data_IF_601091940493
#
_entry.id   IF_601091940493
#
_cell.length_a   1.000
_cell.length_b   1.000
_cell.length_c   1.000
_cell.angle_alpha   90.00
_cell.angle_beta   90.00
_cell.angle_gamma   90.00
#
_symmetry.space_group_name_H-M   'P 1'
#
loop_
_entity.id
_entity.type
_entity.pdbx_description
1 polymer ?
#
# COMPACT_ATOMS: atom_id res chain seq x y z
N UNK A 1 16.96 14.56 -9.48
CA UNK A 1 16.51 15.49 -10.73
C UNK A 1 16.40 14.77 -12.00
N UNK A 2 15.08 14.83 -12.62
CA UNK A 2 15.23 14.09 -13.72
C UNK A 2 16.02 14.62 -14.79
N UNK A 3 15.75 16.18 -14.56
CA UNK A 3 16.80 16.64 -16.01
C UNK A 3 18.42 16.21 -16.24
N UNK A 4 18.61 15.67 -14.92
CA UNK A 4 20.16 15.36 -14.92
C UNK A 4 20.39 13.81 -15.28
N UNK A 5 19.71 13.09 -15.30
CA UNK A 5 18.93 11.71 -15.71
C UNK A 5 19.20 11.38 -17.44
N UNK A 6 18.23 12.83 -17.94
CA UNK A 6 17.86 12.94 -19.19
C UNK A 6 18.95 13.47 -20.03
N UNK A 7 20.07 13.74 -19.90
CA UNK A 7 21.22 14.78 -20.46
C UNK A 7 20.77 15.97 -20.94
N UNK A 8 21.73 17.13 -20.75
CA UNK A 8 21.60 18.57 -20.99
C UNK A 8 21.05 18.94 -22.30
N UNK A 9 20.12 18.36 -23.08
CA UNK A 9 19.62 18.36 -24.54
C UNK A 9 17.86 19.11 -23.72
N UNK A 10 17.35 18.82 -22.57
CA UNK A 10 15.82 19.00 -21.83
C UNK A 10 15.83 20.28 -22.15
N UNK A 11 16.56 21.41 -22.42
CA UNK A 11 16.79 23.11 -22.31
C UNK A 11 15.36 23.59 -22.95
N UNK A 12 14.66 22.52 -23.31
CA UNK A 12 13.40 23.08 -24.62
C UNK A 12 12.24 23.21 -23.94
N UNK A 13 11.87 22.53 -22.51
CA UNK A 13 10.04 22.40 -22.08
C UNK A 13 10.83 23.91 -21.17
N UNK A 14 9.70 24.62 -22.28
CA UNK A 14 9.36 25.96 -21.76
C UNK A 14 7.89 25.33 -20.11
N UNK A 15 8.62 26.25 -19.43
CA UNK A 15 7.68 25.99 -17.86
C UNK A 15 6.39 26.43 -18.18
N UNK A 16 6.02 26.81 -18.74
CA UNK A 16 4.51 27.29 -19.32
C UNK A 16 3.86 26.20 -19.62
N UNK A 17 4.49 25.62 -21.21
CA UNK A 17 4.23 24.35 -21.17
C UNK A 17 3.54 23.21 -20.21
N UNK A 18 4.88 23.31 -19.57
CA UNK A 18 4.83 22.20 -18.00
C UNK A 18 3.02 22.32 -17.52
N UNK A 19 3.02 23.43 -17.23
CA UNK A 19 2.42 24.51 -16.33
C UNK A 19 0.40 23.83 -16.87
N UNK A 20 0.54 24.03 -18.31
CA UNK A 20 -0.63 24.08 -19.26
C UNK A 20 -0.96 22.22 -19.34
N UNK A 21 0.22 21.75 -19.65
CA UNK A 21 -0.40 20.02 -19.57
C UNK A 21 -0.77 19.55 -18.26
N UNK A 22 -0.08 19.86 -17.16
CA UNK A 22 -0.45 19.84 -15.42
C UNK A 22 -1.94 20.48 -15.33
N UNK A 23 -2.26 21.74 -15.73
CA UNK A 23 -4.04 21.41 -15.88
C UNK A 23 -4.86 21.06 -16.94
N UNK A 24 -4.46 20.46 -18.14
CA UNK A 24 -5.15 19.83 -18.94
C UNK A 24 -4.95 18.05 -18.14
N UNK A 25 -3.85 17.52 -17.09
CA UNK A 25 -3.96 16.12 -16.69
C UNK A 25 -5.34 16.59 -15.41
N UNK A 26 -5.07 17.92 -14.80
CA UNK A 26 -6.27 18.30 -13.97
C UNK A 26 -8.03 18.07 -14.69
N UNK A 27 -7.84 18.72 -15.56
CA UNK A 27 -8.99 18.71 -16.25
C UNK A 27 -9.54 16.96 -17.16
N UNK A 28 -8.46 16.68 -17.38
CA UNK A 28 -8.70 15.08 -17.89
C UNK A 28 -9.31 14.44 -16.97
N UNK A 29 -9.53 14.49 -15.45
CA UNK A 29 -10.39 13.77 -14.92
C UNK A 29 -11.84 14.01 -15.33
N UNK A 30 -12.19 14.77 -15.16
CA UNK A 30 -13.57 14.68 -15.88
C UNK A 30 -14.41 14.73 -16.92
N UNK A 31 -13.56 14.36 -18.05
CA UNK A 31 -13.53 13.46 -19.75
C UNK A 31 -13.70 12.29 -19.17
N UNK A 32 -12.64 11.08 -18.28
CA UNK A 32 -12.56 10.29 -18.02
C UNK A 32 -13.74 9.79 -17.35
N UNK A 33 -13.95 10.27 -16.20
CA UNK A 33 -15.09 10.27 -15.18
C UNK A 33 -16.56 10.20 -16.09
N UNK A 34 -16.60 10.94 -16.80
CA UNK A 34 -17.63 10.96 -17.74
C UNK A 34 -17.93 9.71 -18.67
N UNK A 35 -16.70 9.46 -19.36
CA UNK A 35 -16.41 8.31 -20.36
C UNK A 35 -16.72 6.79 -19.68
N UNK A 36 -16.11 6.74 -17.92
CA UNK A 36 -16.38 5.41 -17.63
C UNK A 36 -17.56 5.38 -16.85
N UNK A 37 -18.60 6.33 -16.59
CA UNK A 37 -19.73 6.04 -16.52
C UNK A 37 -20.43 5.70 -16.65
N UNK A 38 -20.53 6.12 -18.21
CA UNK A 38 -21.25 5.29 -19.53
C UNK A 38 -20.95 4.01 -19.77
N UNK A 39 -19.64 3.32 -19.35
CA UNK A 39 -19.33 1.79 -19.45
C UNK A 39 -19.91 1.36 -18.51
N UNK A 40 -19.71 1.95 -17.16
CA UNK A 40 -20.49 1.17 -15.85
C UNK A 40 -21.60 1.17 -16.15
N UNK A 41 -22.38 2.20 -16.63
CA UNK A 41 -23.92 1.94 -16.49
C UNK A 41 -24.47 0.99 -18.10
N UNK A 42 -23.26 0.83 -19.30
CA UNK A 42 -23.82 -0.35 -20.28
C UNK A 42 -23.39 -1.61 -20.27
N UNK A 43 -22.40 -2.13 -19.29
CA UNK A 43 -22.05 -3.28 -18.97
C UNK A 43 -22.70 -4.26 -17.78
N UNK A 44 -23.48 -5.32 -19.31
CA UNK A 44 -24.56 -5.87 -18.46
C UNK A 44 -23.55 -7.10 -17.36
N UNK A 45 -22.12 -6.96 -17.24
CA UNK A 45 -21.40 -8.26 -16.64
C UNK A 45 -20.85 -7.56 -15.34
N UNK A 46 -21.12 -7.41 -14.22
CA UNK A 46 -20.45 -7.32 -12.89
C UNK A 46 -19.18 -7.05 -12.56
N UNK A 47 -18.11 -8.01 -13.75
CA UNK A 47 -16.51 -8.16 -13.78
C UNK A 47 -16.30 -7.09 -14.38
N UNK A 48 -16.98 -6.90 -15.38
CA UNK A 48 -16.27 -5.12 -15.93
C UNK A 48 -16.77 -4.23 -15.55
N UNK A 49 -18.18 -3.98 -14.69
CA UNK A 49 -18.58 -2.52 -13.81
C UNK A 49 -17.69 -2.74 -12.68
N UNK A 50 -16.97 -3.85 -12.10
CA UNK A 50 -15.66 -3.80 -10.75
C UNK A 50 -14.79 -3.39 -11.28
N UNK A 51 -14.15 -3.73 -12.31
CA UNK A 51 -12.83 -3.18 -13.37
C UNK A 51 -13.31 -1.34 -13.55
N UNK A 52 -14.43 -1.24 -14.19
CA UNK A 52 -14.14 0.05 -14.59
C UNK A 52 -14.36 1.16 -13.19
N UNK A 53 -15.13 0.63 -11.73
CA UNK A 53 -15.10 1.25 -10.95
C UNK A 53 -14.40 1.52 -10.01
N UNK A 54 -13.28 0.76 -10.11
CA UNK A 54 -11.93 0.50 -9.49
C UNK A 54 -10.81 1.67 -10.69
N UNK A 55 -10.96 1.89 -11.61
CA UNK A 55 -10.26 2.83 -12.18
C UNK A 55 -10.71 3.52 -11.70
N UNK A 56 -12.14 4.38 -11.77
CA UNK A 56 -12.95 5.70 -11.70
C UNK A 56 -12.04 6.07 -9.89
N UNK A 57 -11.98 5.10 -9.02
CA UNK A 57 -11.65 5.63 -8.09
C UNK A 57 -10.49 5.92 -8.04
N UNK A 58 -9.37 5.21 -8.66
CA UNK A 58 -7.90 5.83 -8.84
C UNK A 58 -7.95 6.59 -9.79
N UNK A 59 -8.57 7.01 -11.11
CA UNK A 59 -8.81 8.53 -11.63
C UNK A 59 -9.07 9.27 -10.74
N UNK A 60 -9.70 9.23 -9.95
CA UNK A 60 -10.74 10.32 -9.07
C UNK A 60 -9.12 11.24 -7.65
N UNK A 61 -7.74 10.59 -7.88
CA UNK A 61 -6.76 10.94 -6.95
C UNK A 61 -5.69 10.77 -7.85
N UNK A 62 -5.23 10.59 -9.04
CA UNK A 62 -4.19 9.92 -9.62
C UNK A 62 -3.65 11.47 -10.86
N UNK A 63 -4.68 11.58 -11.47
CA UNK A 63 -5.02 12.33 -12.40
C UNK A 63 -4.28 13.99 -11.75
N UNK A 64 -4.95 14.21 -10.72
CA UNK A 64 -5.17 15.42 -9.76
C UNK A 64 -3.72 15.86 -9.37
N UNK A 65 -3.21 14.69 -8.73
CA UNK A 65 -2.02 14.74 -8.02
C UNK A 65 -0.81 15.04 -9.14
N UNK A 66 -0.81 13.92 -10.40
CA UNK A 66 0.33 13.76 -11.60
C UNK A 66 -0.05 15.31 -11.96
N UNK A 67 -1.41 16.03 -12.17
CA UNK A 67 -1.16 17.47 -12.76
C UNK A 67 -0.68 18.14 -12.28
N UNK A 68 -1.15 18.42 -10.45
CA UNK A 68 -0.61 19.03 -9.74
C UNK A 68 1.11 19.06 -10.15
N UNK A 69 1.59 17.90 -9.84
CA UNK A 69 3.00 17.54 -9.74
C UNK A 69 3.69 18.33 -11.16
N UNK A 70 3.37 17.82 -12.07
CA UNK A 70 3.91 18.16 -13.53
C UNK A 70 3.49 19.88 -13.53
N UNK A 71 2.83 20.69 -12.86
CA UNK A 71 2.15 21.93 -13.03
C UNK A 71 3.36 22.78 -11.67
N UNK A 72 3.51 22.43 -10.97
CA UNK A 72 4.56 22.36 -9.86
C UNK A 72 5.78 22.75 -10.39
N UNK A 73 6.42 21.88 -11.09
CA UNK A 73 7.93 21.54 -11.47
C UNK A 73 7.85 22.59 -12.28
N UNK A 74 7.04 23.00 -13.50
CA UNK A 74 6.75 24.17 -14.38
C UNK A 74 6.81 25.15 -13.48
N UNK A 75 6.61 25.57 -12.37
CA UNK A 75 6.38 26.89 -11.73
C UNK A 75 7.93 27.00 -10.81
N UNK A 76 8.38 25.50 -10.39
CA UNK A 76 9.85 25.62 -9.44
C UNK A 76 11.17 26.30 -10.59
N UNK A 77 10.79 26.13 -11.89
CA UNK A 77 11.34 26.92 -13.45
C UNK A 77 11.08 28.57 -13.57
N UNK A 78 10.25 28.92 -12.41
CA UNK A 78 10.05 30.67 -12.63
C UNK A 78 10.23 31.11 -11.48
N UNK A 79 11.60 31.68 -10.89
CA UNK A 79 11.98 32.22 -9.97
C UNK A 79 11.14 33.53 -9.32
N UNK A 80 9.95 32.95 -9.06
CA UNK A 80 9.19 33.98 -8.59
C UNK A 80 9.04 34.94 -7.04
N UNK A 81 9.82 33.85 -5.89
CA UNK A 81 10.30 34.47 -4.82
C UNK A 81 11.54 34.35 -4.10
N UNK A 82 12.69 34.28 -5.21
CA UNK A 82 13.84 34.65 -4.75
C UNK A 82 14.60 33.26 -4.43
N UNK A 83 14.79 33.48 -3.12
CA UNK A 83 15.79 33.17 -2.01
C UNK A 83 14.77 31.91 -2.21
N UNK A 84 13.44 31.90 -1.28
CA UNK A 84 12.38 31.10 -0.55
C UNK A 84 11.70 30.73 -1.83
N UNK A 85 11.81 30.82 -2.96
CA UNK A 85 11.44 30.23 -4.11
C UNK A 85 10.75 28.47 -4.07
N UNK A 86 12.04 27.50 -3.74
CA UNK A 86 11.61 26.08 -3.56
C UNK A 86 10.73 25.76 -2.34
N UNK A 87 10.93 26.52 -1.53
CA UNK A 87 10.37 26.32 0.04
C UNK A 87 8.68 26.49 -0.36
N UNK A 88 8.63 28.08 -0.71
CA UNK A 88 6.99 28.08 -1.17
C UNK A 88 6.58 27.13 -2.16
N UNK A 89 7.31 26.84 -3.07
CA UNK A 89 6.42 25.72 -4.19
C UNK A 89 6.00 24.50 -3.64
N UNK A 90 7.12 24.01 -2.88
CA UNK A 90 6.89 23.10 -1.86
C UNK A 90 6.16 22.54 -1.29
N UNK A 91 5.67 23.70 -0.32
CA UNK A 91 4.46 23.65 0.30
C UNK A 91 3.31 23.72 -0.22
N UNK A 92 2.98 25.00 -1.36
CA UNK A 92 2.02 24.84 -2.00
C UNK A 92 1.88 24.08 -2.47
N UNK A 93 2.38 22.62 -3.25
CA UNK A 93 2.54 21.38 -3.59
C UNK A 93 1.21 20.19 -2.48
N UNK A 94 2.46 20.51 -1.31
CA UNK A 94 1.84 19.47 -0.14
C UNK A 94 0.10 19.92 0.16
N UNK A 95 0.44 21.16 0.59
CA UNK A 95 -0.80 22.14 0.81
C UNK A 95 -2.01 21.87 -0.09
N UNK A 96 -2.11 22.03 -1.44
CA UNK A 96 -2.99 21.01 -2.59
C UNK A 96 -3.21 19.93 -2.51
N UNK A 97 -2.00 18.95 -2.24
CA UNK A 97 -2.13 17.45 -2.85
C UNK A 97 -3.20 16.79 -1.34
N UNK A 98 -3.04 17.51 -0.18
CA UNK A 98 -3.56 16.93 0.70
C UNK A 98 -5.47 17.26 0.90
N UNK A 99 -5.62 18.31 0.42
CA UNK A 99 -7.05 18.82 -0.58
C UNK A 99 -7.50 17.88 -1.45
N UNK A 100 -7.18 17.59 -2.26
CA UNK A 100 -7.15 16.07 -2.85
C UNK A 100 -7.47 15.12 -2.67
N UNK A 101 -6.34 14.33 -1.95
CA UNK A 101 -6.12 13.13 -0.71
C UNK A 101 -7.34 12.97 0.01
N UNK A 102 -7.60 14.33 1.43
CA UNK A 102 -8.74 14.26 1.80
C UNK A 102 -10.01 14.02 1.14
N UNK A 103 -10.30 14.84 0.09
CA UNK A 103 -11.58 14.84 -0.83
C UNK A 103 -11.89 13.31 -1.42
N UNK A 104 -10.54 12.52 -2.07
CA UNK A 104 -10.76 11.47 -2.37
C UNK A 104 -11.11 10.20 -1.37
N UNK A 105 -10.39 10.57 0.20
CA UNK A 105 -10.65 9.57 1.21
C UNK A 105 -11.88 9.54 1.68
N UNK A 106 -12.78 10.87 1.94
CA UNK A 106 -13.86 11.05 2.31
C UNK A 106 -14.76 11.00 1.49
N UNK A 107 -14.68 10.35 0.26
CA UNK A 107 -15.56 10.06 -0.91
C UNK A 107 -15.56 8.54 -0.88
N UNK A 108 -14.50 7.92 -0.71
CA UNK A 108 -14.21 6.46 -1.01
C UNK A 108 -14.59 5.55 0.31
N UNK A 109 -14.41 6.51 1.38
CA UNK A 109 -14.91 5.42 2.75
C UNK A 109 -16.68 6.06 2.68
N UNK A 110 -17.01 6.77 2.81
CA UNK A 110 -17.83 7.48 3.42
C UNK A 110 -19.60 7.59 1.75
N UNK A 111 -18.90 7.30 0.89
CA UNK A 111 -20.08 7.95 0.05
C UNK A 111 -20.46 6.16 -0.45
N UNK A 112 -21.75 6.77 -0.51
CA UNK A 112 -22.82 5.54 -1.97
C UNK A 112 -22.64 5.23 -2.83
N UNK A 113 -22.20 6.50 -3.58
CA UNK A 113 -21.60 6.50 -4.86
C UNK A 113 -20.11 5.75 -5.51
N UNK A 114 -19.38 5.81 -4.68
CA UNK A 114 -17.96 4.74 -4.96
C UNK A 114 -18.68 3.40 -3.93
N UNK A 115 -19.09 2.40 -4.68
CA UNK A 115 -18.64 1.42 -4.18
C UNK A 115 -17.63 0.44 -4.15
N UNK A 116 -16.78 0.76 -4.46
CA UNK A 116 -15.54 0.25 -3.95
C UNK A 116 -14.35 1.06 -3.16
N UNK A 117 -14.26 0.11 -1.78
CA UNK A 117 -13.57 0.56 -1.12
C UNK A 117 -14.70 1.50 0.70
N UNK A 118 -16.41 1.32 0.60
CA UNK A 118 -16.55 2.21 1.43
C UNK A 118 -16.36 1.07 2.42
N UNK A 119 -16.55 1.65 3.28
CA UNK A 119 -16.24 1.19 4.85
C UNK A 119 -17.15 1.54 5.80
N UNK A 120 -18.29 2.50 5.76
CA UNK A 120 -19.07 2.84 6.62
C UNK A 120 -20.26 3.05 5.66
N UNK A 121 -21.49 2.58 6.73
CA UNK A 121 -22.82 2.76 5.57
C UNK A 121 -23.95 3.76 6.72
N UNK A 122 -23.21 5.09 6.05
CA UNK A 122 -23.82 6.39 6.19
C UNK A 122 -25.35 6.73 5.46
N UNK A 123 -26.26 7.26 6.60
CA UNK A 123 -27.61 7.83 6.13
C UNK A 123 -27.00 9.41 5.23
N UNK A 124 -27.31 9.69 3.97
CA UNK A 124 -27.26 10.47 2.96
C UNK A 124 -26.90 11.30 3.81
N UNK A 125 -27.51 12.12 5.09
CA UNK A 125 -26.96 13.59 5.98
C UNK A 125 -25.92 13.15 6.62
N UNK A 126 -25.57 12.30 7.34
CA UNK A 126 -24.16 11.75 7.52
C UNK A 126 -23.40 12.06 6.67
N UNK A 127 -23.31 11.34 5.48
CA UNK A 127 -22.25 11.58 4.66
C UNK A 127 -21.69 13.12 4.04
N UNK A 128 -22.52 13.60 3.87
CA UNK A 128 -22.55 14.99 3.58
C UNK A 128 -21.81 16.32 4.84
N UNK A 129 -22.59 15.54 5.79
CA UNK A 129 -21.81 16.22 7.25
C UNK A 129 -20.29 15.63 7.28
N UNK A 130 -20.18 14.94 7.38
CA UNK A 130 -18.39 14.13 7.25
C UNK A 130 -17.32 14.59 6.02
N UNK A 131 -18.08 14.50 5.24
CA UNK A 131 -17.90 15.51 3.90
C UNK A 131 -16.97 16.73 4.38
N UNK A 132 -18.07 17.40 4.52
CA UNK A 132 -17.89 18.69 5.42
C UNK A 132 -16.39 18.78 6.67
N UNK A 133 -16.99 17.78 7.75
CA UNK A 133 -16.19 18.09 8.64
C UNK A 133 -14.47 17.90 7.82
N UNK A 134 -14.21 16.52 6.92
CA UNK A 134 -13.43 16.38 6.91
C UNK A 134 -12.36 17.64 6.23
N UNK A 135 -13.48 18.28 5.51
CA UNK A 135 -12.84 19.43 4.44
C UNK A 135 -12.69 20.25 5.04
N UNK A 136 -13.29 20.41 6.19
CA UNK A 136 -13.00 21.65 7.35
C UNK A 136 -10.91 21.02 8.12
N UNK A 137 -11.13 19.95 8.20
CA UNK A 137 -10.15 19.57 9.38
C UNK A 137 -8.67 19.67 8.22
N UNK A 138 -9.30 19.47 6.49
CA UNK A 138 -8.29 19.31 5.75
C UNK A 138 -7.63 21.11 5.76
N UNK A 139 -8.41 21.52 5.52
CA UNK A 139 -8.49 23.49 5.43
C UNK A 139 -7.30 23.95 6.60
N UNK A 140 -8.09 23.33 7.85
CA UNK A 140 -7.01 24.23 9.11
C UNK A 140 -5.44 23.39 9.43
N UNK A 141 -5.47 21.61 8.91
CA UNK A 141 -4.35 21.08 8.14
C UNK A 141 -3.71 21.86 7.54
N UNK A 142 -3.73 22.73 6.13
CA UNK A 142 -3.35 23.26 5.06
C UNK A 142 -3.13 24.81 5.88
N UNK A 143 -3.71 25.14 6.94
CA UNK A 143 -3.58 26.72 7.44
C UNK A 143 -1.84 26.53 8.13
N UNK A 144 -1.83 25.34 9.08
CA UNK A 144 -1.14 25.05 9.91
C UNK A 144 0.29 24.93 8.79
N UNK A 145 -0.06 24.23 7.87
CA UNK A 145 1.53 24.22 7.17
C UNK A 145 1.89 25.44 6.50
N UNK A 146 1.14 26.24 5.80
CA UNK A 146 1.27 27.56 5.24
C UNK A 146 1.85 28.52 6.89
N UNK A 147 1.08 28.41 7.92
CA UNK A 147 2.04 29.12 9.10
C UNK A 147 3.43 28.86 9.16
N UNK A 148 3.42 27.56 9.14
CA UNK A 148 4.79 26.45 9.66
C UNK A 148 6.04 27.26 7.91
N UNK A 149 5.24 27.39 7.07
CA UNK A 149 6.11 27.80 5.65
C UNK A 149 6.53 29.40 6.17
N UNK A 150 5.68 30.01 6.32
CA UNK A 150 5.77 32.02 6.95
C UNK A 150 6.25 31.76 7.80
N UNK A 151 6.65 30.81 8.84
CA UNK A 151 7.83 31.20 9.74
C UNK A 151 9.40 30.52 9.21
N UNK A 152 9.46 29.76 8.16
CA UNK A 152 10.44 29.35 7.75
C UNK A 152 11.11 30.64 6.75
N UNK A 153 10.26 30.99 5.99
CA UNK A 153 10.27 32.11 5.17
C UNK A 153 10.79 33.80 5.65
N UNK A 154 10.04 34.03 6.90
CA UNK A 154 10.23 35.21 7.62
C UNK A 154 10.40 34.93 8.97
N UNK A 155 11.05 33.97 9.63
CA UNK A 155 11.41 34.03 11.05
C UNK A 155 10.32 35.10 12.28
N UNK A 156 9.32 34.12 12.11
CA UNK A 156 8.58 34.96 12.93
C UNK A 156 8.66 35.22 14.27
N UNK A 157 8.47 35.77 15.09
CA UNK A 157 8.56 36.05 16.66
C UNK A 157 7.57 34.67 17.54
N UNK A 158 8.04 33.92 18.59
CA UNK A 158 7.39 32.86 19.05
C UNK A 158 5.96 33.36 19.43
N UNK A 159 5.86 34.71 20.38
CA UNK A 159 4.59 35.04 20.66
C UNK A 159 3.36 34.89 19.44
N UNK A 160 4.31 35.64 17.94
CA UNK A 160 3.30 36.06 17.01
C UNK A 160 2.72 34.50 16.32
N UNK A 161 3.68 33.52 16.67
CA UNK A 161 3.74 32.39 16.55
C UNK A 161 2.20 31.36 17.46
N UNK A 162 2.90 31.63 18.74
CA UNK A 162 1.60 30.83 19.29
C UNK A 162 0.23 31.74 18.86
N UNK A 163 0.21 32.67 19.29
CA UNK A 163 -1.03 33.17 18.83
C UNK A 163 -1.79 33.17 17.07
N UNK A 164 -1.07 32.78 16.34
CA UNK A 164 -1.68 31.84 15.17
C UNK A 164 -1.92 30.49 15.23
N UNK A 165 -1.00 29.87 15.82
CA UNK A 165 -1.86 28.43 15.99
C UNK A 165 -3.05 28.13 16.87
N UNK A 166 -2.72 29.11 18.18
CA UNK A 166 -3.68 28.66 19.33
C UNK A 166 -5.34 28.30 18.52
N UNK A 167 -6.18 29.29 17.94
CA UNK A 167 -7.06 29.64 17.23
C UNK A 167 -7.29 28.43 16.73
N UNK A 168 -6.30 27.66 15.53
CA UNK A 168 -6.41 26.59 14.88
C UNK A 168 -6.48 25.42 15.29
N UNK A 169 -5.66 24.92 16.29
CA UNK A 169 -5.48 24.07 17.54
C UNK A 169 -7.10 23.77 18.00
N UNK A 170 -7.56 24.85 19.02
CA UNK A 170 -8.90 24.41 19.23
C UNK A 170 -10.32 24.63 17.96
N UNK A 171 -9.95 24.59 17.09
CA UNK A 171 -10.66 24.39 16.25
C UNK A 171 -10.73 23.38 15.48
N UNK A 172 -9.35 22.16 15.20
CA UNK A 172 -9.52 20.92 14.97
C UNK A 172 -9.83 19.99 16.35
N UNK A 173 -9.33 20.34 16.73
CA UNK A 173 -9.96 19.59 18.58
C UNK A 173 -11.60 19.46 18.18
N UNK A 174 -11.79 20.91 18.21
CA UNK A 174 -13.96 20.71 17.77
C UNK A 174 -13.98 19.81 17.08
N UNK A 175 -13.17 19.51 15.97
CA UNK A 175 -13.55 19.35 14.85
C UNK A 175 -13.56 17.75 14.89
N UNK A 176 -11.97 17.00 15.24
CA UNK A 176 -12.12 15.75 15.90
C UNK A 176 -12.89 15.32 16.57
N UNK A 177 -13.00 15.71 18.03
CA UNK A 177 -14.30 15.84 18.78
C UNK A 177 -15.66 15.54 17.88
N UNK A 178 -16.17 16.24 17.54
CA UNK A 178 -17.59 16.10 16.32
C UNK A 178 -17.23 15.36 15.59
N UNK A 179 -15.88 14.40 14.99
CA UNK A 179 -16.12 13.30 14.16
C UNK A 179 -16.14 11.74 15.13
N UNK A 180 -15.35 12.33 15.84
CA UNK A 180 -15.42 10.71 17.08
C UNK A 180 -17.03 10.64 17.12
N UNK A 181 -17.69 11.93 17.84
CA UNK A 181 -18.81 11.61 18.56
C UNK A 181 -20.05 11.15 17.04
N UNK A 182 -19.67 11.74 16.21
CA UNK A 182 -20.56 10.92 14.73
C UNK A 182 -20.16 9.71 14.41
N UNK A 183 -19.03 9.40 14.30
CA UNK A 183 -18.16 8.05 14.38
C UNK A 183 -19.55 6.74 15.63
N UNK A 184 -19.32 7.41 16.37
CA UNK A 184 -19.49 6.79 17.84
C UNK A 184 -21.26 6.58 17.54
N UNK A 185 -21.84 7.32 17.64
CA UNK A 185 -23.90 7.65 17.64
C UNK A 185 -24.23 6.79 15.72
N UNK A 186 -23.48 6.32 15.10
CA UNK A 186 -23.77 5.73 13.47
C UNK A 186 -24.15 4.12 14.62
N UNK A 187 -23.51 3.97 15.64
CA UNK A 187 -24.53 2.72 16.59
C UNK A 187 -24.15 1.17 15.55
N UNK A 188 -23.66 1.10 14.74
CA UNK A 188 -23.47 0.15 14.10
C UNK A 188 -22.22 0.04 13.62
N UNK A 189 -21.05 -0.42 14.38
CA UNK A 189 -19.54 -1.09 14.19
C UNK A 189 -19.44 -2.29 13.32
N UNK A 190 -20.66 -2.67 12.51
CA UNK A 190 -20.11 -3.97 11.90
C UNK A 190 -18.93 -3.75 10.89
N UNK A 191 -18.37 -3.31 11.27
CA UNK A 191 -16.52 -3.70 10.54
C UNK A 191 -16.61 -5.54 9.44
N UNK A 192 -17.16 -5.16 8.10
CA UNK A 192 -17.30 -6.74 7.56
C UNK A 192 -18.55 -7.60 8.19
N UNK A 193 -19.31 -7.28 8.73
CA UNK A 193 -20.02 -8.28 9.91
C UNK A 193 -19.57 -8.80 11.13
N UNK A 194 -18.40 -8.52 11.45
CA UNK A 194 -17.84 -9.00 12.78
C UNK A 194 -18.24 -7.87 14.15
N UNK A 195 -18.69 -8.04 15.13
CA UNK A 195 -18.47 -6.99 16.05
C UNK A 195 -17.04 -6.84 16.71
N UNK A 196 -16.30 -5.69 16.37
CA UNK A 196 -15.08 -5.41 16.82
C UNK A 196 -15.35 -4.69 18.54
N UNK A 197 -16.15 -4.43 19.49
CA UNK A 197 -16.34 -3.81 20.56
C UNK A 197 -15.48 -3.34 20.98
N UNK A 198 -14.49 -4.29 21.64
CA UNK A 198 -13.40 -3.95 22.39
C UNK A 198 -12.74 -2.92 21.65
N UNK A 199 -12.03 -4.04 20.80
CA UNK A 199 -11.30 -2.30 19.90
C UNK A 199 -12.34 -1.21 19.68
N UNK A 200 -13.15 -1.29 18.86
CA UNK A 200 -14.17 0.28 18.90
C UNK A 200 -13.93 1.11 19.92
N UNK A 201 -14.51 0.43 20.85
CA UNK A 201 -14.52 1.24 22.39
C UNK A 201 -13.28 2.01 22.35
N UNK A 202 -12.31 1.25 22.79
CA UNK A 202 -10.47 1.76 23.29
C UNK A 202 -10.29 2.42 22.11
N UNK A 203 -10.90 2.27 20.92
CA UNK A 203 -10.05 4.02 19.84
C UNK A 203 -10.74 4.52 20.01
N UNK A 204 -12.57 4.54 20.11
CA UNK A 204 -13.21 5.88 20.62
C UNK A 204 -12.71 6.59 22.15
N UNK A 205 -12.15 5.75 22.62
CA UNK A 205 -11.84 6.31 24.11
C UNK A 205 -10.58 7.37 23.67
N UNK A 206 -9.50 6.60 23.00
CA UNK A 206 -7.82 7.13 22.66
C UNK A 206 -8.39 8.21 22.17
N UNK A 207 -9.51 8.49 21.02
CA UNK A 207 -9.65 9.78 20.14
C UNK A 207 -10.09 10.47 21.19
N UNK A 208 -11.12 10.14 21.81
CA UNK A 208 -11.24 11.31 22.88
C UNK A 208 -10.57 12.01 23.83
N UNK A 209 -9.54 11.41 24.22
CA UNK A 209 -8.52 11.85 25.05
C UNK A 209 -7.93 12.49 24.25
N UNK A 210 -7.17 12.25 23.35
CA UNK A 210 -6.22 12.88 22.56
C UNK A 210 -6.89 14.33 22.26
N UNK A 211 -8.15 14.42 22.17
CA UNK A 211 -9.02 15.64 21.58
C UNK A 211 -8.89 16.46 22.80
N UNK A 212 -8.77 16.12 24.24
CA UNK A 212 -8.83 17.27 25.32
C UNK A 212 -7.69 17.23 25.61
N UNK A 213 -6.60 16.40 25.13
CA UNK A 213 -4.92 16.68 25.40
C UNK A 213 -4.54 17.97 24.52
N UNK A 214 -4.80 17.51 23.39
CA UNK A 214 -3.98 18.82 22.10
C UNK A 214 -4.25 20.39 23.20
N UNK A 215 -5.48 20.27 23.09
CA UNK A 215 -5.96 22.44 23.58
C UNK A 215 -5.52 22.04 24.99
N UNK A 216 -4.69 21.41 25.64
CA UNK A 216 -4.56 21.33 27.29
C UNK A 216 -3.03 21.35 27.12
N UNK A 217 -2.20 21.14 26.68
CA UNK A 217 -0.95 21.02 26.35
C UNK A 217 -0.18 22.09 25.49
N UNK A 218 -1.48 22.90 24.36
CA UNK A 218 -0.95 24.46 24.38
C UNK A 218 -1.16 25.45 24.79
N UNK A 219 -2.39 25.49 26.13
CA UNK A 219 -2.24 26.16 27.09
C UNK A 219 -1.03 25.84 28.33
N UNK A 220 -1.04 24.94 28.50
CA UNK A 220 0.52 24.73 29.29
C UNK A 220 1.93 25.49 28.34
N UNK A 221 1.70 25.78 27.47
CA UNK A 221 2.71 26.72 26.69
C UNK A 221 3.91 25.18 25.62
N UNK A 222 3.03 24.20 25.72
CA UNK A 222 4.12 22.85 24.67
C UNK A 222 3.78 22.97 23.58
N UNK A 223 3.57 24.08 22.80
CA UNK A 223 3.28 24.62 21.40
C UNK A 223 3.97 23.53 20.76
N UNK A 224 4.82 23.08 20.75
CA UNK A 224 5.66 22.07 19.32
C UNK A 224 5.32 20.49 19.92
N UNK A 225 5.07 20.52 20.86
CA UNK A 225 4.30 18.96 20.89
C UNK A 225 3.13 18.83 20.60
N UNK A 226 2.28 19.87 20.58
CA UNK A 226 0.47 19.98 20.18
C UNK A 226 0.69 19.80 18.73
N UNK A 227 1.60 20.67 18.06
CA UNK A 227 1.63 20.62 16.85
C UNK A 227 1.99 19.69 16.12
N UNK A 228 3.35 18.70 16.68
CA UNK A 228 3.50 17.68 16.22
C UNK A 228 2.93 16.65 16.94
N UNK A 229 2.08 16.37 17.64
CA UNK A 229 0.64 15.44 17.87
C UNK A 229 -0.88 15.88 17.23
N UNK A 230 -0.70 16.97 16.69
CA UNK A 230 -1.51 17.31 15.48
C UNK A 230 -1.16 16.55 14.00
N UNK A 231 -0.09 16.77 13.53
CA UNK A 231 0.51 16.62 12.52
C UNK A 231 0.52 14.96 12.24
N UNK A 232 1.46 14.39 13.32
CA UNK A 232 1.06 13.05 13.32
C UNK A 232 -0.04 12.65 13.65
N UNK A 233 -1.01 12.42 14.14
CA UNK A 233 -2.50 12.20 14.12
C UNK A 233 -2.91 12.50 13.11
N UNK A 234 -3.26 13.28 12.52
CA UNK A 234 -3.89 13.69 11.11
C UNK A 234 -3.21 12.88 10.07
N UNK A 235 -2.12 12.52 9.60
CA UNK A 235 -1.35 11.98 8.82
C UNK A 235 -1.58 10.43 9.12
N UNK A 236 -1.66 10.25 10.22
CA UNK A 236 -1.75 8.71 10.58
C UNK A 236 -3.73 8.03 10.13
N UNK A 237 -4.25 8.82 10.26
CA UNK A 237 -5.72 8.53 9.66
C UNK A 237 -5.90 8.73 8.07
N UNK A 238 -4.81 9.39 7.72
CA UNK A 238 -4.76 9.94 6.06
C UNK A 238 -3.84 8.42 5.64
N UNK A 239 -2.54 8.09 6.01
CA UNK A 239 -2.11 7.13 5.68
C UNK A 239 -3.21 5.46 6.13
N UNK A 240 -3.65 5.27 6.40
CA UNK A 240 -4.14 4.16 7.33
C UNK A 240 -5.84 4.18 6.03
N UNK A 241 -6.33 5.52 5.78
CA UNK A 241 -7.61 5.30 5.54
C UNK A 241 -7.24 5.12 3.64
N UNK A 242 -5.81 6.27 3.52
CA UNK A 242 -5.73 5.44 2.19
C UNK A 242 -4.95 4.65 1.88
N UNK A 243 -4.00 3.79 2.65
CA UNK A 243 -3.59 2.58 2.30
C UNK A 243 -5.19 1.52 2.24
N UNK A 244 -6.15 1.31 3.53
CA UNK A 244 -7.47 0.48 3.06
C UNK A 244 -8.13 1.18 2.29
N UNK A 245 -7.96 2.19 0.99
CA UNK A 245 -9.23 2.51 -0.05
C UNK A 245 -8.24 1.89 -1.36
N UNK A 246 -7.13 2.01 -1.03
CA UNK A 246 -6.22 1.80 -2.32
C UNK A 246 -6.10 0.04 -2.26
N UNK A 247 -6.06 -0.31 -1.19
CA UNK A 247 -6.22 -2.15 -0.78
C UNK A 247 -7.33 -2.63 -1.55
N UNK A 248 -8.45 -1.92 -1.29
CA UNK A 248 -9.76 -1.97 -1.62
C UNK A 248 -10.04 -2.25 -3.03
N UNK A 249 -9.33 -1.25 -3.60
CA UNK A 249 -9.74 -0.76 -5.40
C UNK A 249 -8.43 -1.80 -5.81
N UNK A 250 -7.74 -2.08 -5.64
CA UNK A 250 -6.52 -2.98 -6.13
C UNK A 250 -6.94 -4.40 -5.66
N UNK A 251 -7.84 -4.72 -4.74
CA UNK A 251 -8.42 -6.27 -4.60
C UNK A 251 -9.82 -6.25 -5.13
N UNK A 252 -10.23 -5.54 -5.36
CA UNK A 252 -11.16 -5.73 -6.67
C UNK A 252 -11.37 -6.04 -7.72
N UNK A 253 -10.07 -4.77 -8.24
CA UNK A 253 -9.46 -4.62 -9.73
C UNK A 253 -8.88 -6.31 -9.80
N UNK A 254 -8.38 -6.71 -8.98
CA UNK A 254 -7.59 -8.24 -9.01
C UNK A 254 -8.32 -9.37 -9.03
N UNK A 255 -9.25 -9.05 -8.27
CA UNK A 255 -10.12 -10.19 -8.25
C UNK A 255 -10.90 -10.30 -9.50
N UNK A 256 -11.44 -9.40 -9.90
CA UNK A 256 -12.04 -9.16 -11.58
C UNK A 256 -11.47 -10.06 -12.55
N UNK A 257 -10.16 -9.45 -12.28
CA UNK A 257 -8.67 -9.83 -13.72
C UNK A 257 -9.14 -11.00 -13.57
N UNK A 258 -8.60 -12.19 -11.79
CA UNK A 258 -8.68 -13.63 -11.90
C UNK A 258 -9.75 -14.33 -12.58
N UNK A 259 -11.46 -13.28 -12.09
CA UNK A 259 -12.37 -14.54 -12.59
C UNK A 259 -12.62 -13.86 -14.16
N UNK A 260 -12.33 -12.98 -14.76
CA UNK A 260 -12.01 -12.81 -16.55
C UNK A 260 -11.06 -13.88 -16.89
N UNK A 261 -9.40 -13.78 -16.44
CA UNK A 261 -9.25 -14.91 -17.00
C UNK A 261 -9.27 -16.51 -16.92
N UNK A 262 -10.14 -16.48 -15.74
CA UNK A 262 -10.23 -17.97 -14.98
C UNK A 262 -11.50 -18.74 -15.30
N UNK A 263 -12.24 -17.73 -15.99
CA UNK A 263 -13.86 -17.61 -16.27
C UNK A 263 -13.99 -18.91 -17.22
N UNK A 264 -13.07 -19.39 -17.99
CA UNK A 264 -12.93 -20.09 -18.99
C UNK A 264 -12.38 -22.14 -18.12
N UNK A 265 -12.33 -21.65 -16.83
CA UNK A 265 -11.48 -22.96 -16.24
C UNK A 265 -12.16 -23.13 -14.55
N UNK A 266 -13.08 -24.50 -14.84
CA UNK A 266 -13.94 -25.28 -13.86
C UNK A 266 -14.12 -23.77 -12.02
N UNK A 267 -14.86 -23.97 -11.76
CA UNK A 267 -15.20 -22.63 -10.86
C UNK A 267 -14.65 -23.17 -9.18
N UNK A 268 -14.48 -24.38 -9.03
CA UNK A 268 -13.97 -24.77 -8.10
C UNK A 268 -12.38 -23.97 -7.92
N UNK A 269 -11.58 -23.91 -8.30
CA UNK A 269 -10.27 -23.37 -7.62
C UNK A 269 -10.35 -21.58 -7.53
N UNK A 270 -11.41 -21.01 -8.56
CA UNK A 270 -11.40 -19.69 -8.14
C UNK A 270 -11.49 -19.03 -7.02
N UNK A 271 -12.03 -19.36 -5.92
CA UNK A 271 -12.14 -19.08 -4.14
C UNK A 271 -10.78 -18.93 -3.60
N UNK A 272 -9.84 -20.29 -3.82
CA UNK A 272 -8.33 -19.88 -3.04
C UNK A 272 -7.78 -19.06 -3.58
N UNK A 273 -7.74 -18.82 -4.99
CA UNK A 273 -6.98 -17.94 -5.91
C UNK A 273 -7.27 -16.58 -5.09
N UNK A 274 -8.40 -16.11 -5.01
CA UNK A 274 -8.62 -14.89 -4.76
C UNK A 274 -8.50 -14.76 -3.66
N UNK A 275 -8.72 -15.19 -2.44
CA UNK A 275 -8.19 -15.60 -0.98
C UNK A 275 -6.94 -15.34 -1.11
N UNK A 276 -6.16 -15.68 -1.48
CA UNK A 276 -4.40 -16.26 -1.84
C UNK A 276 -3.95 -14.54 -2.15
N UNK A 277 -4.69 -14.11 -3.23
CA UNK A 277 -4.30 -12.60 -4.07
C UNK A 277 -4.53 -11.53 -2.73
N UNK A 278 -5.81 -11.55 -2.47
CA UNK A 278 -6.22 -10.59 -1.52
C UNK A 278 -5.25 -10.84 0.27
N UNK A 279 -4.67 -11.68 0.81
CA UNK A 279 -3.99 -11.98 1.84
C UNK A 279 -2.41 -11.21 1.72
N UNK A 280 -1.68 -11.70 0.33
CA UNK A 280 -0.26 -10.96 -0.29
C UNK A 280 -0.92 -9.57 -0.60
N UNK A 281 -1.40 -8.69 -0.90
CA UNK A 281 -2.31 -7.47 -1.19
C UNK A 281 -2.51 -6.80 0.26
N UNK A 282 -3.20 -7.81 1.18
CA UNK A 282 -3.50 -6.86 2.43
C UNK A 282 -2.02 -6.83 2.97
N UNK A 283 -0.99 -7.84 3.36
CA UNK A 283 0.06 -7.44 3.87
C UNK A 283 0.96 -6.84 3.47
N UNK A 284 0.67 -6.38 1.80
CA UNK A 284 2.01 -5.18 1.32
C UNK A 284 1.68 -3.83 1.74
N UNK A 285 0.10 -3.61 1.93
CA UNK A 285 -0.19 -2.51 2.33
C UNK A 285 -0.11 -2.38 3.77
N UNK A 286 -0.25 -3.23 4.58
CA UNK A 286 -0.13 -3.14 6.10
C UNK A 286 1.24 -3.38 6.48
N UNK A 287 2.06 -3.76 5.44
CA UNK A 287 3.45 -3.68 5.39
C UNK A 287 4.26 -1.88 5.51
N UNK A 288 3.42 -1.53 4.11
CA UNK A 288 3.72 -0.08 3.41
C UNK A 288 3.09 0.79 4.71
N UNK A 289 1.88 0.90 4.99
CA UNK A 289 1.43 1.65 5.57
C UNK A 289 2.25 2.04 6.75
N UNK A 290 2.68 0.65 7.80
CA UNK A 290 3.77 0.43 8.73
C UNK A 290 4.99 1.17 8.78
N UNK A 291 5.69 1.49 7.84
CA UNK A 291 6.76 1.81 7.62
C UNK A 291 6.44 3.41 7.15
N UNK A 292 5.39 3.76 6.95
CA UNK A 292 4.95 5.01 6.71
C UNK A 292 4.75 5.85 8.10
N UNK A 293 4.20 4.56 8.73
CA UNK A 293 3.67 5.13 10.14
C UNK A 293 5.03 5.64 10.75
N UNK A 294 5.98 4.88 10.69
CA UNK A 294 7.38 5.54 11.08
C UNK A 294 7.40 6.52 11.24
N UNK A 295 8.17 7.04 10.20
CA UNK A 295 8.40 7.89 9.63
C UNK A 295 7.65 8.94 9.95
N UNK A 296 6.10 8.67 10.13
CA UNK A 296 5.25 10.18 10.98
C UNK A 296 5.83 10.16 12.25
N UNK A 297 6.15 9.61 12.98
CA UNK A 297 5.92 9.14 14.75
C UNK A 297 7.63 9.66 14.98
N UNK A 298 8.38 10.08 14.04
CA UNK A 298 9.67 10.33 14.25
C UNK A 298 10.75 9.38 14.26
N UNK A 299 10.63 9.07 13.30
CA UNK A 299 11.70 7.84 13.03
C UNK A 299 12.43 8.48 11.75
N UNK A 300 13.41 8.35 11.58
CA UNK A 300 14.38 8.90 9.85
C UNK A 300 14.71 7.57 9.13
N UNK A 301 14.45 8.30 7.82
CA UNK A 301 14.96 7.10 6.96
C UNK A 301 16.33 6.98 7.12
N UNK A 302 17.36 7.63 8.14
CA UNK A 302 18.72 6.83 7.95
C UNK A 302 18.38 5.54 9.08
N UNK A 303 17.45 5.84 9.95
CA UNK A 303 17.18 4.91 11.14
C UNK A 303 16.41 3.55 10.46
N UNK A 304 15.43 3.96 9.38
CA UNK A 304 14.74 2.41 8.71
C UNK A 304 16.28 1.49 7.56
N UNK A 305 17.31 2.67 7.45
CA UNK A 305 18.28 2.06 6.55
C UNK A 305 18.84 1.29 7.32
N UNK A 306 19.39 1.70 8.47
CA UNK A 306 19.66 0.75 9.67
C UNK A 306 19.13 -0.21 10.29
N UNK A 307 17.94 0.06 10.09
CA UNK A 307 17.38 -1.65 10.73
C UNK A 307 16.86 -2.43 9.45
N UNK A 308 17.16 -1.71 8.05
CA UNK A 308 17.17 -2.60 6.50
C UNK A 308 18.57 -3.54 6.56
N UNK A 309 20.07 -2.52 6.88
CA UNK A 309 20.85 -3.08 7.28
C UNK A 309 21.23 -4.13 7.81
N UNK A 310 20.32 -4.00 9.04
CA UNK A 310 20.60 -5.27 10.40
C UNK A 310 19.50 -6.03 9.94
N UNK A 311 18.40 -6.22 9.14
CA UNK A 311 18.01 -7.03 8.68
C UNK A 311 18.48 -7.82 7.47
N UNK A 312 18.75 -7.09 7.05
CA UNK A 312 20.08 -7.68 5.99
C UNK A 312 21.28 -8.78 6.13
N UNK A 313 21.33 -8.22 7.43
CA UNK A 313 22.64 -8.93 8.20
C UNK A 313 22.60 -10.18 8.17
N UNK A 314 21.17 -10.37 8.78
CA UNK A 314 20.34 -11.33 8.42
C UNK A 314 20.48 -12.32 9.88
N UNK A 315 20.04 -13.53 10.09
CA UNK A 315 20.14 -14.07 11.80
C UNK A 315 21.05 -15.39 11.64
N UNK A 316 22.08 -15.20 12.59
CA UNK A 316 23.42 -16.01 12.75
C UNK A 316 22.91 -17.24 12.83
N UNK A 317 22.73 -18.78 11.30
CA UNK A 317 22.48 -19.68 11.80
C UNK A 317 23.71 -21.20 11.13
N UNK A 318 24.34 -21.51 12.40
CA UNK A 318 25.75 -21.90 11.78
C UNK A 318 26.75 -21.13 11.43
N UNK A 319 27.06 -21.73 10.39
CA UNK A 319 28.55 -20.65 9.83
C UNK A 319 27.78 -20.12 8.84
N UNK A 320 26.70 -19.77 8.59
CA UNK A 320 25.76 -19.03 7.72
C UNK A 320 24.63 -17.33 8.67
N UNK A 321 24.51 -16.56 7.74
CA UNK A 321 23.56 -16.19 7.96
C UNK A 321 22.32 -15.85 7.36
N UNK A 322 21.26 -16.61 7.65
CA UNK A 322 19.97 -16.28 7.04
C UNK A 322 19.36 -14.93 7.14
N UNK A 323 19.40 -14.27 5.58
CA UNK A 323 19.05 -13.40 5.41
C UNK A 323 17.50 -12.91 4.76
N UNK A 324 16.83 -12.33 4.84
CA UNK A 324 15.52 -12.04 3.76
C UNK A 324 15.88 -12.45 2.11
N UNK A 325 17.17 -11.57 2.06
CA UNK A 325 17.37 -12.00 0.31
C UNK A 325 17.73 -13.88 -0.13
N UNK A 326 18.17 -14.57 0.92
CA UNK A 326 18.40 -15.79 0.85
C UNK A 326 17.34 -16.69 1.46
N UNK A 327 16.20 -16.17 1.84
CA UNK A 327 14.81 -16.42 1.82
C UNK A 327 13.85 -16.36 0.61
N UNK A 328 14.05 -15.26 0.12
CA UNK A 328 13.58 -14.95 -1.54
C UNK A 328 14.54 -15.82 -2.40
N UNK A 329 15.48 -15.91 -2.57
CA UNK A 329 16.42 -16.72 -3.31
C UNK A 329 16.09 -18.27 -3.44
N UNK A 330 15.64 -18.93 -2.22
CA UNK A 330 15.08 -19.72 -2.01
C UNK A 330 14.04 -20.21 -2.13
N UNK A 331 13.03 -19.75 -1.86
CA UNK A 331 11.66 -19.29 -2.54
C UNK A 331 11.56 -19.27 -4.32
N UNK A 332 12.47 -18.63 -4.46
CA UNK A 332 12.48 -18.54 -6.29
C UNK A 332 12.72 -20.21 -6.99
N UNK A 333 13.87 -20.36 -6.17
CA UNK A 333 14.65 -21.96 -6.76
C UNK A 333 13.79 -22.78 -6.34
N UNK A 334 13.30 -23.14 -5.54
CA UNK A 334 12.52 -23.82 -5.14
C UNK A 334 11.09 -24.12 -6.17
N UNK A 335 11.12 -22.44 -6.26
CA UNK A 335 9.59 -22.99 -7.45
C UNK A 335 9.96 -23.11 -8.53
N UNK A 336 10.83 -22.85 -8.75
CA UNK A 336 11.28 -23.02 -10.44
C UNK A 336 11.71 -24.41 -10.40
N UNK A 337 12.38 -25.20 -9.72
CA UNK A 337 12.67 -26.57 -9.19
C UNK A 337 11.06 -27.74 -9.26
N UNK A 338 10.33 -26.97 -8.20
CA UNK A 338 9.04 -27.90 -8.41
C UNK A 338 8.35 -27.76 -10.21
N UNK A 339 8.54 -26.35 -10.42
CA UNK A 339 7.81 -26.52 -11.82
C UNK A 339 8.36 -27.03 -13.09
N UNK A 340 9.66 -26.97 -12.75
CA UNK A 340 10.50 -28.34 -13.64
C UNK A 340 10.03 -29.68 -13.37
N UNK A 341 10.38 -30.13 -12.37
CA UNK A 341 9.75 -31.57 -11.57
C UNK A 341 8.61 -31.98 -12.55
N UNK A 342 7.42 -31.05 -11.72
CA UNK A 342 5.90 -31.29 -12.47
C UNK A 342 5.76 -31.46 -14.34
N UNK A 343 6.64 -30.33 -15.06
CA UNK A 343 6.87 -30.38 -16.21
C UNK A 343 7.60 -32.16 -16.91
N UNK A 344 8.92 -32.62 -16.35
CA UNK A 344 9.22 -33.77 -16.45
C UNK A 344 8.36 -34.84 -16.01
N UNK A 345 7.82 -34.80 -14.95
CA UNK A 345 6.47 -35.68 -14.67
C UNK A 345 5.43 -35.78 -16.11
N UNK A 346 5.24 -35.11 -16.53
CA UNK A 346 4.10 -34.63 -17.34
C UNK A 346 4.43 -35.01 -18.71
N UNK A 347 5.99 -34.78 -18.91
CA UNK A 347 6.52 -35.41 -20.32
C UNK A 347 6.68 -36.90 -20.36
N UNK A 348 7.10 -37.45 -18.54
CA UNK A 348 7.54 -38.68 -19.01
C UNK A 348 5.95 -39.47 -19.00
N UNK A 349 4.96 -38.74 -18.33
CA UNK A 349 3.34 -39.27 -18.69
C UNK A 349 3.03 -39.49 -19.66
N UNK A 350 2.65 -38.60 -20.34
CA UNK A 350 2.75 -38.68 -21.90
C UNK A 350 3.31 -38.86 -23.29
N UNK A 351 4.46 -38.92 -23.03
CA UNK A 351 5.55 -39.17 -24.25
C UNK A 351 6.13 -40.85 -23.84
N UNK A 352 6.44 -40.97 -22.92
CA UNK A 352 7.87 -42.37 -22.14
C UNK A 352 6.83 -43.02 -21.57
N UNK A 353 6.26 -43.61 -21.03
CA UNK A 353 4.98 -44.26 -20.48
C UNK A 353 4.35 -44.83 -21.57
N UNK A 354 3.63 -44.20 -22.35
CA UNK A 354 2.90 -44.98 -23.12
C UNK A 354 3.48 -45.82 -23.80
N UNK A 355 4.65 -45.47 -24.34
CA UNK A 355 5.52 -46.51 -25.19
C UNK A 355 6.49 -48.02 -24.30
N UNK A 356 6.15 -47.90 -22.64
CA UNK A 356 6.40 -49.32 -21.88
C UNK A 356 5.67 -50.01 -21.70
N UNK A 357 6.02 -51.41 -21.40
CA UNK A 357 5.10 -52.78 -21.00
C UNK A 357 4.90 -52.62 -19.40
N UNK A 358 4.80 -51.54 -18.98
CA UNK A 358 4.59 -51.24 -17.23
C UNK A 358 3.37 -51.05 -17.22
N UNK A 359 3.20 -52.27 -16.28
CA UNK A 359 1.75 -51.85 -15.64
C UNK A 359 1.24 -50.98 -15.46
N UNK A 360 -0.32 -50.38 -14.67
CA UNK A 360 -0.71 -49.23 -13.97
C UNK A 360 0.03 -49.11 -12.39
N UNK A 361 0.36 -50.22 -11.82
CA UNK A 361 1.14 -49.71 -10.58
C UNK A 361 2.47 -49.19 -10.54
N UNK A 362 3.28 -50.19 -11.76
CA UNK A 362 4.72 -49.34 -11.94
C UNK A 362 4.48 -48.50 -12.68
N UNK A 363 3.78 -47.69 -13.37
CA UNK A 363 3.36 -46.68 -14.17
C UNK A 363 3.53 -45.03 -12.83
N UNK A 364 2.90 -45.38 -11.73
CA UNK A 364 2.35 -44.80 -11.05
C UNK A 364 3.52 -44.89 -9.80
N UNK A 365 4.45 -45.67 -9.46
CA UNK A 365 5.64 -46.15 -8.87
C UNK A 365 6.49 -45.34 -9.31
N UNK A 366 6.58 -45.04 -10.48
CA UNK A 366 8.44 -44.42 -11.35
C UNK A 366 7.40 -43.10 -11.38
N UNK A 367 6.25 -42.26 -11.41
CA UNK A 367 5.61 -41.39 -11.54
C UNK A 367 6.11 -40.47 -10.02
N UNK A 368 5.78 -41.48 -9.40
CA UNK A 368 5.95 -40.58 -7.96
C UNK A 368 7.54 -40.62 -6.87
N UNK A 369 7.78 -41.45 -7.46
CA UNK A 369 9.43 -41.68 -7.19
C UNK A 369 10.09 -40.58 -8.05
N UNK A 370 9.75 -40.50 -9.31
CA UNK A 370 10.57 -39.16 -10.13
C UNK A 370 9.96 -37.46 -8.98
N UNK A 371 8.56 -38.00 -8.97
CA UNK A 371 8.23 -36.62 -8.01
C UNK A 371 9.06 -36.53 -6.74
N UNK A 372 9.24 -37.41 -6.05
CA UNK A 372 9.75 -37.25 -4.29
C UNK A 372 11.02 -36.46 -4.86
N UNK A 373 11.74 -37.56 -5.81
CA UNK A 373 13.53 -37.13 -5.97
C UNK A 373 13.47 -35.71 -6.60
N UNK A 374 12.89 -35.56 -8.21
CA UNK A 374 12.52 -34.14 -8.24
C UNK A 374 12.55 -33.06 -6.81
N UNK A 375 11.23 -32.98 -6.11
CA UNK A 375 11.24 -32.24 -5.21
C UNK A 375 12.29 -31.92 -4.21
N UNK A 376 13.48 -33.43 -4.10
CA UNK A 376 13.88 -33.55 -3.07
C UNK A 376 15.05 -32.63 -3.67
N UNK A 377 15.70 -32.56 -4.78
CA UNK A 377 17.07 -32.08 -5.32
C UNK A 377 16.75 -30.70 -5.55
N UNK A 378 15.32 -30.02 -5.71
CA UNK A 378 14.88 -28.78 -6.03
C UNK A 378 14.95 -28.43 -4.49
N UNK A 379 15.04 -28.67 -3.35
CA UNK A 379 14.61 -28.56 -1.99
C UNK A 379 16.47 -28.19 -1.29
N UNK A 380 17.40 -28.83 -1.71
CA UNK A 380 18.54 -29.19 -1.97
C UNK A 380 19.11 -28.16 -2.76
N UNK A 381 18.95 -27.84 -3.71
CA UNK A 381 19.50 -26.55 -4.83
C UNK A 381 18.92 -25.12 -4.05
N UNK A 382 18.37 -25.49 -3.93
CA UNK A 382 17.43 -24.28 -3.15
C UNK A 382 18.05 -23.69 -1.90
N UNK A 383 18.08 -24.59 -0.86
CA UNK A 383 18.75 -24.30 0.51
C UNK A 383 20.33 -24.45 0.30
N UNK A 384 21.23 -24.79 -0.40
CA UNK A 384 22.79 -24.35 -1.18
C UNK A 384 22.36 -22.93 -1.58
N UNK A 385 21.28 -22.64 -2.61
CA UNK A 385 21.62 -21.25 -3.19
C UNK A 385 21.62 -20.03 -1.56
N UNK A 386 21.06 -20.54 -0.57
CA UNK A 386 21.48 -19.52 0.87
C UNK A 386 22.12 -19.27 1.27
N UNK A 387 23.38 -20.44 1.07
CA UNK A 387 24.88 -20.49 1.71
C UNK A 387 24.87 -21.33 2.73
N UNK A 388 23.48 -21.72 2.89
CA UNK A 388 23.65 -23.07 3.91
C UNK A 388 24.38 -24.16 3.94
N UNK A 389 25.36 -24.63 5.18
CA UNK A 389 26.26 -25.39 4.79
C UNK A 389 25.31 -26.92 4.93
N UNK A 390 25.80 -27.78 3.81
CA UNK A 390 24.68 -28.49 3.48
C UNK A 390 25.99 -30.01 3.65
N UNK A 391 26.80 -30.01 4.38
CA UNK A 391 28.00 -30.80 4.16
C UNK A 391 27.63 -32.42 5.00
N UNK A 392 26.88 -31.75 6.09
CA UNK A 392 26.22 -32.72 6.91
C UNK A 392 25.28 -33.81 6.31
N UNK A 393 24.43 -33.18 5.49
CA UNK A 393 23.59 -33.74 4.50
C UNK A 393 24.11 -34.28 3.50
N UNK A 394 24.43 -33.93 2.92
CA UNK A 394 26.09 -34.75 2.07
C UNK A 394 26.23 -35.77 2.18
N UNK A 395 26.90 -36.09 3.49
CA UNK A 395 26.94 -37.64 4.70
C UNK A 395 26.28 -38.20 4.59
N UNK A 396 24.98 -37.45 5.05
CA UNK A 396 23.86 -38.92 5.34
C UNK A 396 23.17 -39.04 4.06
N UNK A 397 22.82 -38.58 3.14
CA UNK A 397 22.79 -38.80 1.81
C UNK A 397 23.60 -39.92 1.38
N UNK A 398 24.88 -39.84 1.21
CA UNK A 398 26.15 -40.98 1.11
C UNK A 398 25.75 -42.32 2.19
N UNK A 399 25.54 -42.36 3.09
CA UNK A 399 25.65 -43.32 4.04
C UNK A 399 24.40 -43.94 3.69
N UNK A 400 22.87 -43.30 3.08
CA UNK A 400 21.64 -43.69 2.86
C UNK A 400 22.02 -43.80 1.18
N UNK A 401 22.61 -43.75 0.46
CA UNK A 401 23.32 -44.32 -0.90
C UNK A 401 23.71 -45.55 -0.73
N UNK A 402 24.90 -45.53 0.42
CA UNK A 402 25.67 -47.32 0.57
C UNK A 402 24.54 -47.84 1.20
N UNK A 403 23.51 -47.41 2.07
CA UNK A 403 22.53 -48.77 2.43
C UNK A 403 21.66 -49.03 1.72
N UNK A 404 21.10 -48.44 0.51
CA UNK A 404 20.15 -48.99 -0.31
C UNK A 404 20.71 -49.46 -1.39
N UNK A 405 21.90 -48.92 -1.92
CA UNK A 405 23.07 -50.14 -2.76
C UNK A 405 23.19 -51.05 -2.48
N UNK A 406 23.59 -52.00 -1.18
CA UNK A 406 23.23 -53.09 -0.22
C UNK A 406 21.99 -53.94 -0.23
N UNK A 407 21.16 -53.30 -0.08
CA UNK A 407 19.78 -53.35 0.01
C UNK A 407 19.43 -53.77 -1.21
N UNK A 408 19.75 -53.19 -2.60
CA UNK A 408 19.27 -53.98 -3.95
C UNK A 408 20.01 -55.17 -4.43
N UNK A 409 21.12 -55.86 -3.76
CA UNK A 409 21.60 -56.29 -4.04
C UNK A 409 21.47 -57.72 -4.13
N UNK A 410 20.47 -58.30 -3.93
CA UNK A 410 19.62 -59.45 -3.68
C UNK A 410 19.18 -59.86 -5.12
#
# INVERSE_FOLDING_TARGET
NIATILGKNVAFFNPFILMVVGLLFIYSRFFFKKKLKLYINQSSSPIYSNIFLAIENINHVLFPLLGLFIFFEGLEQIPFFGLYHNLFISHAFMITSIFIISNWLVLSLASRSVRVGQFFDFKETQERYLISLVNKLAALFAAILFIDMLNLGFVLSQKSIANLYFPLIIMISIILFSLNRKITDSGNYQIAGKNYGFITVFLNKSIFLITILIPFLSVLGFLEATLYLIKSIILTFGILGSAYVLFKVLDTFTQSLIAYFLSKEINSELEPRQKLSSSILSLFFLVGSFLLLLLVWGFSVNNLQDLWFKVNEGIPFGNSNITPSSLVKFLIIFFIGYYLTKLLKKIINEKVLPSTKLDTGGKNALLSGLGYIGIFVAALIALSSTGLDLSSLAILAGALSVGLGFGMQT
#
